data_IF_982349403365
#
_entry.id   IF_982349403365
#
_cell.length_a   1.000
_cell.length_b   1.000
_cell.length_c   1.000
_cell.angle_alpha   90.00
_cell.angle_beta   90.00
_cell.angle_gamma   90.00
#
_symmetry.space_group_name_H-M   'P 1'
#
loop_
_entity.id
_entity.type
_entity.pdbx_description
1 polymer ?
#
# COMPACT_ATOMS: atom_id res chain seq x y z
N UNK A 1 5.13 15.31 41.31
CA UNK A 1 5.36 14.89 40.53
C UNK A 1 3.87 14.12 40.49
N UNK A 2 3.33 14.14 39.20
CA UNK A 2 2.37 13.47 38.69
C UNK A 2 2.00 11.80 38.29
N UNK A 3 1.50 11.14 39.24
CA UNK A 3 1.98 9.40 38.74
C UNK A 3 0.63 9.03 37.77
N UNK A 4 0.93 9.30 36.70
CA UNK A 4 -0.24 8.76 35.20
C UNK A 4 -0.09 7.27 35.31
N UNK A 5 -0.92 6.87 35.74
CA UNK A 5 -1.09 5.19 35.62
C UNK A 5 -1.70 5.05 34.27
N UNK A 6 -1.19 4.51 33.07
CA UNK A 6 -1.92 4.25 32.37
C UNK A 6 -2.23 3.26 32.32
N UNK A 7 -3.79 3.13 32.22
CA UNK A 7 -4.82 2.18 32.69
C UNK A 7 -4.30 0.99 31.62
N UNK A 8 -4.44 -0.03 32.07
CA UNK A 8 -4.15 -1.40 31.18
C UNK A 8 -5.22 -1.22 30.11
N UNK A 9 -4.69 -0.67 28.75
CA UNK A 9 -5.47 -0.84 27.58
C UNK A 9 -5.71 -2.46 27.56
N UNK A 10 -6.91 -2.62 27.02
CA UNK A 10 -7.29 -4.35 26.36
C UNK A 10 -6.24 -4.31 25.18
N UNK A 11 -6.06 -5.66 24.97
CA UNK A 11 -4.40 -6.30 24.28
C UNK A 11 -5.43 -5.72 22.90
N UNK A 12 -3.82 -5.12 22.00
CA UNK A 12 -4.74 -4.88 20.43
C UNK A 12 -5.24 -7.19 20.16
N UNK A 13 -5.65 -7.02 19.49
CA UNK A 13 -6.20 -8.42 19.23
C UNK A 13 -4.97 -9.47 17.89
N UNK A 14 -4.46 -10.50 18.53
CA UNK A 14 -3.37 -10.88 17.70
C UNK A 14 -4.54 -11.12 16.20
N UNK A 15 -5.38 -10.60 15.77
CA UNK A 15 -5.85 -10.75 14.39
C UNK A 15 -7.59 -10.61 14.64
N UNK A 16 -7.85 -9.56 13.17
CA UNK A 16 -9.59 -9.48 13.84
C UNK A 16 -10.44 -10.64 12.69
N UNK A 17 -11.54 -10.95 13.04
CA UNK A 17 -12.28 -11.91 11.87
C UNK A 17 -12.81 -10.75 10.95
N UNK A 18 -12.46 -11.58 9.53
CA UNK A 18 -13.47 -10.50 8.48
C UNK A 18 -14.50 -9.94 8.35
N UNK A 19 -15.45 -10.13 9.42
CA UNK A 19 -16.73 -9.53 9.93
C UNK A 19 -16.97 -8.41 10.82
N UNK A 20 -15.30 -8.36 11.90
CA UNK A 20 -15.30 -7.93 12.52
C UNK A 20 -14.64 -6.17 11.63
N UNK A 21 -13.08 -6.99 10.98
CA UNK A 21 -12.50 -5.95 10.09
C UNK A 21 -13.22 -4.92 8.88
N UNK A 22 -14.78 -5.44 8.52
CA UNK A 22 -15.45 -4.85 7.98
C UNK A 22 -16.32 -4.24 8.48
N UNK A 23 -17.02 -4.11 10.07
CA UNK A 23 -17.80 -3.49 10.71
C UNK A 23 -17.07 -2.41 11.08
N UNK A 24 -15.65 -2.21 11.55
CA UNK A 24 -14.79 -1.44 12.15
C UNK A 24 -14.64 -0.51 10.78
N UNK A 25 -14.25 -0.72 9.46
CA UNK A 25 -13.77 0.44 8.57
C UNK A 25 -15.34 0.41 8.40
N UNK A 26 -16.50 0.03 8.09
CA UNK A 26 -18.11 0.65 7.66
C UNK A 26 -18.22 2.06 9.55
N UNK A 27 -17.82 1.27 10.31
CA UNK A 27 -18.57 1.92 11.72
C UNK A 27 -17.95 3.49 11.81
N UNK A 28 -16.82 3.09 11.44
CA UNK A 28 -15.88 4.36 11.71
C UNK A 28 -15.61 4.93 10.10
N UNK A 29 -15.86 5.07 9.46
CA UNK A 29 -15.66 5.68 7.89
C UNK A 29 -16.89 6.83 7.87
N UNK A 30 -16.58 7.91 7.68
CA UNK A 30 -18.02 9.60 7.66
C UNK A 30 -18.14 8.77 5.73
N UNK A 31 -18.80 10.07 5.80
CA UNK A 31 -19.23 10.52 4.20
C UNK A 31 -17.67 10.96 3.80
N UNK A 32 -17.93 10.40 2.11
CA UNK A 32 -16.65 10.74 1.47
C UNK A 32 -16.58 12.06 1.24
N UNK A 33 -15.83 13.08 1.02
CA UNK A 33 -15.44 14.25 0.91
C UNK A 33 -15.01 14.20 -0.61
N UNK A 34 -14.91 15.70 -1.00
CA UNK A 34 -14.15 15.52 -2.47
C UNK A 34 -12.74 16.03 -2.77
N UNK A 35 -12.10 15.34 -3.45
CA UNK A 35 -10.43 15.68 -3.37
C UNK A 35 -10.08 15.86 -4.81
N UNK A 36 -9.47 17.19 -6.02
CA UNK A 36 -9.14 17.13 -7.02
C UNK A 36 -8.01 16.51 -7.38
N UNK A 37 -8.34 15.52 -8.22
CA UNK A 37 -7.40 14.13 -8.52
C UNK A 37 -6.76 12.74 -8.48
N UNK A 38 -6.41 12.03 -9.05
CA UNK A 38 -6.07 10.88 -8.73
C UNK A 38 -4.53 11.01 -7.83
N UNK A 39 -5.30 10.60 -6.85
CA UNK A 39 -3.75 10.60 -5.78
C UNK A 39 -3.65 9.14 -5.54
N UNK A 40 -3.10 8.40 -6.51
CA UNK A 40 -2.98 6.89 -5.99
C UNK A 40 -1.70 6.69 -5.61
N UNK A 41 -0.38 7.23 -5.84
CA UNK A 41 1.19 7.54 -5.14
C UNK A 41 1.35 8.90 -4.64
N UNK A 42 2.22 8.61 -3.41
CA UNK A 42 2.49 9.96 -2.84
C UNK A 42 3.22 10.36 -3.89
N UNK A 43 2.97 12.07 -3.40
CA UNK A 43 4.46 13.21 -4.02
C UNK A 43 5.08 13.23 -3.15
N UNK A 44 5.03 13.21 -2.34
CA UNK A 44 6.23 13.32 -1.37
C UNK A 44 7.86 12.69 -1.79
N UNK A 45 8.82 13.44 -1.90
CA UNK A 45 10.41 13.26 -2.50
C UNK A 45 10.96 12.94 -1.63
N UNK A 46 10.65 13.20 0.13
CA UNK A 46 11.64 13.13 1.35
C UNK A 46 10.96 12.35 2.26
N UNK A 47 9.39 11.31 1.79
CA UNK A 47 8.68 10.80 2.71
C UNK A 47 9.73 10.05 3.30
N UNK A 48 10.75 9.28 2.87
CA UNK A 48 11.40 8.11 3.85
C UNK A 48 12.62 8.94 4.40
N UNK A 49 13.41 10.76 4.44
CA UNK A 49 14.04 11.21 5.14
C UNK A 49 14.02 10.82 6.93
N UNK A 50 12.23 11.06 6.90
CA UNK A 50 11.80 10.90 8.66
C UNK A 50 12.14 9.29 9.00
N UNK A 51 12.05 8.28 8.21
CA UNK A 51 12.58 6.88 8.73
C UNK A 51 13.65 6.61 9.65
N UNK A 52 14.71 7.04 9.85
CA UNK A 52 15.47 6.63 10.56
C UNK A 52 15.58 7.63 12.30
N UNK A 53 14.76 8.32 12.08
CA UNK A 53 14.09 9.48 13.22
C UNK A 53 12.94 8.29 14.15
N UNK A 54 12.02 7.48 13.24
CA UNK A 54 10.64 6.84 13.58
C UNK A 54 11.01 5.59 13.87
N UNK A 55 12.39 5.02 13.39
CA UNK A 55 12.66 3.87 14.20
C UNK A 55 13.64 4.14 15.91
N UNK A 56 14.33 5.05 15.46
CA UNK A 56 15.04 6.11 16.82
C UNK A 56 13.91 6.16 18.07
N UNK A 57 13.02 6.77 17.21
CA UNK A 57 12.00 7.36 18.43
C UNK A 57 10.74 6.75 18.76
N UNK A 58 10.55 5.92 17.55
CA UNK A 58 9.38 5.18 17.89
C UNK A 58 9.21 4.47 18.85
N UNK A 59 7.90 3.70 19.65
CA UNK A 59 7.95 2.33 20.07
C UNK A 59 7.36 1.50 19.43
N UNK A 60 7.82 0.28 19.67
CA UNK A 60 7.25 -0.60 18.36
C UNK A 60 6.07 -1.13 19.05
N UNK A 61 5.15 -1.60 18.26
CA UNK A 61 4.07 -2.04 18.64
C UNK A 61 2.84 -0.58 18.90
N UNK A 62 1.61 -0.90 19.60
CA UNK A 62 0.58 0.24 19.84
C UNK A 62 -0.27 0.38 18.70
N UNK A 63 -0.60 1.30 18.24
CA UNK A 63 -1.40 2.02 17.19
C UNK A 63 -0.81 2.91 16.06
N UNK A 64 -0.88 2.76 15.24
CA UNK A 64 -0.36 3.88 13.90
C UNK A 64 -1.33 4.20 13.01
N UNK A 65 -1.63 5.90 13.34
CA UNK A 65 -2.52 6.63 12.60
C UNK A 65 -1.52 6.98 11.39
N UNK A 66 -2.17 7.22 10.08
CA UNK A 66 -2.03 7.92 8.87
C UNK A 66 -2.85 8.35 7.58
N UNK A 67 -2.21 9.19 7.51
CA UNK A 67 -3.08 10.10 6.19
C UNK A 67 -2.39 9.62 4.64
N UNK A 68 -3.45 9.12 3.92
CA UNK A 68 -2.79 8.98 2.03
C UNK A 68 -3.01 7.73 1.64
N UNK A 69 -2.12 7.58 0.96
CA UNK A 69 -2.15 6.13 -0.03
C UNK A 69 -1.01 5.08 1.02
N UNK A 70 0.11 4.40 -0.22
CA UNK A 70 0.79 3.37 0.18
C UNK A 70 1.88 4.28 0.88
N UNK A 71 2.33 5.06 1.23
CA UNK A 71 3.71 5.73 1.60
C UNK A 71 3.36 5.17 3.29
N UNK A 72 2.35 5.40 3.81
CA UNK A 72 1.88 4.59 4.97
C UNK A 72 2.71 3.66 5.63
N UNK A 73 2.61 2.81 4.37
CA UNK A 73 3.50 1.12 4.48
C UNK A 73 4.82 1.27 5.04
N UNK A 74 5.40 2.36 4.34
CA UNK A 74 6.60 2.38 4.45
C UNK A 74 7.12 2.81 6.18
N UNK A 75 6.35 4.08 6.93
CA UNK A 75 6.53 3.97 8.42
C UNK A 75 5.96 2.71 9.21
N UNK A 76 4.17 2.59 8.33
CA UNK A 76 3.94 1.02 9.39
C UNK A 76 5.31 0.33 9.67
N UNK A 77 6.07 -0.18 8.92
CA UNK A 77 7.09 -1.45 8.64
C UNK A 77 8.27 -0.81 9.36
N UNK A 78 8.41 0.25 8.90
CA UNK A 78 9.41 1.17 10.03
C UNK A 78 9.27 1.01 11.55
N UNK A 79 7.99 1.41 12.05
CA UNK A 79 7.21 1.64 13.47
C UNK A 79 7.38 0.24 14.42
N UNK A 80 6.40 -0.86 12.96
CA UNK A 80 5.97 -2.07 13.53
C UNK A 80 4.63 -2.35 14.79
N UNK A 81 3.72 -1.37 14.44
CA UNK A 81 2.57 -1.46 15.17
C UNK A 81 1.90 -2.50 15.34
N UNK A 82 1.31 -2.98 16.14
CA UNK A 82 0.13 -4.07 16.31
C UNK A 82 -0.99 -3.60 15.48
N UNK A 83 -1.38 -2.65 15.15
CA UNK A 83 -2.57 -2.37 14.29
C UNK A 83 -2.47 -0.89 13.71
N UNK A 84 -2.50 -0.40 12.57
CA UNK A 84 -3.06 0.72 12.33
C UNK A 84 -4.61 0.62 11.41
N UNK A 85 -4.46 2.13 11.73
CA UNK A 85 -6.17 3.14 10.62
C UNK A 85 -5.10 3.75 9.82
N UNK A 86 -5.33 4.18 8.48
CA UNK A 86 -5.06 4.32 7.33
C UNK A 86 -6.69 5.62 6.99
N UNK A 87 -6.52 6.69 7.45
CA UNK A 87 -7.44 7.74 7.14
C UNK A 87 -7.41 8.89 6.29
N UNK A 88 -8.38 8.86 5.04
CA UNK A 88 -8.43 9.75 4.54
C UNK A 88 -9.90 10.18 3.74
N UNK A 89 -10.41 11.60 3.19
CA UNK A 89 -11.26 12.17 3.34
C UNK A 89 -11.71 11.19 2.01
N UNK A 90 -10.89 10.50 1.09
CA UNK A 90 -11.76 10.22 -0.15
C UNK A 90 -11.86 8.65 0.11
N UNK A 91 -13.30 8.07 -0.43
CA UNK A 91 -13.22 6.52 -0.52
C UNK A 91 -12.75 6.04 -1.49
N UNK A 92 -11.95 6.87 -2.19
CA UNK A 92 -11.10 6.12 -3.55
C UNK A 92 -9.75 5.55 -2.74
N UNK A 93 -9.06 6.20 -1.66
CA UNK A 93 -7.94 5.89 -0.85
C UNK A 93 -8.40 4.48 -0.19
N UNK A 94 -9.91 4.21 0.72
CA UNK A 94 -10.11 3.20 1.02
C UNK A 94 -9.92 2.03 0.32
N UNK A 95 -10.68 2.11 -0.90
CA UNK A 95 -10.89 1.42 -2.02
C UNK A 95 -9.24 0.83 -2.65
N UNK A 96 -8.35 1.78 -2.75
CA UNK A 96 -7.00 1.50 -2.87
C UNK A 96 -6.64 0.68 -1.74
N UNK A 97 -6.85 1.22 -0.37
CA UNK A 97 -6.05 -0.35 0.43
C UNK A 97 -6.36 -1.38 0.43
N UNK A 98 -8.17 -1.59 -0.08
CA UNK A 98 -8.48 -2.63 -0.02
C UNK A 98 -7.76 -3.66 -1.48
N UNK A 99 -7.71 -2.52 -2.31
CA UNK A 99 -6.86 -3.22 -3.06
C UNK A 99 -5.52 -3.87 -2.80
N UNK A 100 -4.38 -2.99 -2.53
CA UNK A 100 -3.44 -3.49 -2.01
C UNK A 100 -3.40 -4.77 -0.99
N UNK A 101 -4.52 -4.76 0.10
CA UNK A 101 -4.45 -5.61 0.90
C UNK A 101 -4.75 -7.01 -0.12
N UNK A 102 -5.76 -6.83 -1.04
CA UNK A 102 -5.99 -8.25 -1.81
C UNK A 102 -4.57 -8.14 -2.62
N UNK A 103 -3.63 -7.78 -2.74
CA UNK A 103 -2.23 -7.64 -3.75
C UNK A 103 -1.13 -8.72 -2.69
N UNK A 104 -1.05 -8.14 -1.42
CA UNK A 104 -0.63 -8.78 -0.25
C UNK A 104 -1.27 -10.05 0.16
N UNK A 105 -2.27 -10.64 -0.19
CA UNK A 105 -2.82 -11.36 0.03
C UNK A 105 -2.49 -12.63 -1.11
N UNK A 106 -2.54 -12.19 -2.12
CA UNK A 106 -2.00 -12.82 -3.05
C UNK A 106 -0.52 -13.20 -3.58
N UNK A 107 0.59 -12.06 -3.31
CA UNK A 107 1.56 -11.55 -3.46
C UNK A 107 2.38 -12.80 -2.56
N UNK A 108 3.34 -13.80 -3.13
CA UNK A 108 4.53 -14.34 -2.40
C UNK A 108 5.80 -14.16 -1.93
N UNK A 109 6.21 -12.74 -2.33
CA UNK A 109 6.91 -11.34 -2.06
C UNK A 109 6.91 -10.81 -2.98
N UNK A 110 7.30 -9.24 -2.45
CA UNK A 110 7.81 -7.64 -2.90
C UNK A 110 7.91 -7.74 -4.85
N UNK A 111 8.98 -9.14 -4.95
CA UNK A 111 8.74 -9.36 -6.40
C UNK A 111 7.35 -9.36 -7.09
N UNK A 112 6.67 -10.86 -6.44
CA UNK A 112 5.31 -11.23 -7.14
C UNK A 112 4.15 -9.62 -6.96
N UNK A 113 4.48 -9.15 -5.81
CA UNK A 113 3.36 -7.79 -5.32
C UNK A 113 3.89 -6.73 -6.73
N UNK A 114 4.45 -6.84 -7.11
CA UNK A 114 4.77 -5.75 -8.12
C UNK A 114 4.44 -6.12 -9.73
N UNK A 115 4.86 -7.62 -9.64
CA UNK A 115 4.50 -8.40 -10.95
C UNK A 115 2.64 -8.21 -10.83
N UNK A 116 2.37 -8.40 -9.85
CA UNK A 116 0.61 -8.60 -9.64
C UNK A 116 0.26 -7.04 -9.98
N UNK A 117 0.71 -6.30 -9.09
CA UNK A 117 -0.02 -4.64 -9.39
C UNK A 117 0.37 -4.32 -10.66
N UNK A 118 0.92 -4.51 -11.49
CA UNK A 118 1.47 -4.20 -12.85
C UNK A 118 1.01 -5.02 -13.91
N UNK A 119 0.58 -6.17 -13.49
CA UNK A 119 0.19 -7.43 -14.39
C UNK A 119 1.19 -7.59 -15.53
N UNK A 120 2.22 -8.01 -15.18
CA UNK A 120 3.61 -8.50 -15.53
C UNK A 120 4.00 -9.87 -15.35
N UNK A 121 4.30 -10.46 -16.55
CA UNK A 121 4.79 -11.77 -16.08
C UNK A 121 6.10 -11.63 -17.35
N UNK A 122 7.35 -12.60 -17.10
CA UNK A 122 8.40 -12.87 -17.40
C UNK A 122 7.95 -12.73 -19.43
N UNK A 123 8.71 -12.04 -19.75
CA UNK A 123 8.76 -12.36 -20.88
C UNK A 123 9.65 -13.39 -21.58
N UNK A 124 8.70 -13.53 -22.85
CA UNK A 124 8.88 -14.87 -23.18
C UNK A 124 10.12 -15.32 -23.72
N UNK A 125 10.54 -16.82 -23.05
CA UNK A 125 11.89 -17.52 -23.78
C UNK A 125 12.86 -17.01 -22.07
N UNK A 126 12.25 -16.60 -20.73
CA UNK A 126 12.43 -15.95 -19.60
C UNK A 126 11.88 -16.90 -18.13
N UNK A 127 12.26 -18.23 -18.07
CA UNK A 127 12.09 -19.40 -17.10
C UNK A 127 11.57 -18.18 -15.42
N UNK A 128 10.50 -18.97 -14.81
CA UNK A 128 10.52 -18.18 -14.19
C UNK A 128 11.49 -17.85 -12.67
N UNK A 129 12.41 -18.90 -13.02
CA UNK A 129 13.48 -18.84 -11.79
C UNK A 129 14.87 -18.34 -12.50
N UNK A 130 14.97 -18.33 -13.70
CA UNK A 130 16.06 -17.80 -14.16
C UNK A 130 16.09 -16.02 -14.14
N UNK A 131 17.05 -15.38 -14.25
CA UNK A 131 17.12 -13.92 -13.46
C UNK A 131 16.17 -13.02 -12.28
N UNK A 132 14.98 -13.38 -11.81
CA UNK A 132 14.20 -13.55 -10.52
C UNK A 132 15.50 -12.85 -9.59
N UNK A 133 15.08 -11.69 -9.28
CA UNK A 133 15.90 -11.46 -8.16
C UNK A 133 15.69 -11.94 -6.74
N UNK A 134 16.73 -12.50 -5.85
CA UNK A 134 16.33 -13.41 -4.55
C UNK A 134 15.95 -12.35 -3.84
N UNK A 135 15.67 -13.04 -3.05
CA UNK A 135 14.88 -12.44 -1.65
C UNK A 135 15.40 -11.03 -0.83
N UNK A 136 16.89 -11.21 -0.71
CA UNK A 136 17.50 -10.05 -0.21
C UNK A 136 18.18 -9.09 -1.22
N UNK A 137 17.88 -9.34 -2.20
CA UNK A 137 18.54 -8.17 -3.25
C UNK A 137 17.89 -6.75 -2.88
N UNK A 138 18.53 -5.77 -3.76
CA UNK A 138 18.03 -4.51 -3.44
C UNK A 138 16.75 -3.85 -3.59
N UNK A 139 16.03 -3.09 -3.77
CA UNK A 139 14.94 -2.50 -4.28
C UNK A 139 15.08 -2.05 -5.71
N UNK A 140 16.07 -1.66 -5.50
CA UNK A 140 16.89 -1.13 -7.27
C UNK A 140 16.94 -2.35 -8.47
N UNK A 141 17.72 -3.44 -7.64
CA UNK A 141 17.70 -4.76 -8.48
C UNK A 141 16.40 -5.31 -8.77
N UNK A 142 15.30 -5.45 -7.82
CA UNK A 142 13.61 -6.19 -8.26
C UNK A 142 13.03 -4.50 -9.23
N UNK A 143 13.15 -3.39 -9.01
CA UNK A 143 12.65 -2.74 -10.11
C UNK A 143 13.52 -2.71 -11.24
N UNK A 144 14.52 -2.88 -11.22
CA UNK A 144 14.92 -3.00 -12.51
C UNK A 144 14.66 -4.60 -13.22
N UNK A 145 14.55 -5.69 -12.75
CA UNK A 145 14.69 -6.87 -13.49
C UNK A 145 12.81 -6.43 -13.48
N UNK A 146 11.81 -5.84 -12.49
CA UNK A 146 10.39 -5.51 -13.32
C UNK A 146 10.05 -4.60 -14.81
N UNK A 147 11.48 -3.86 -14.30
CA UNK A 147 11.07 -2.59 -15.86
C UNK A 147 11.66 -4.00 -17.09
N UNK A 148 12.84 -4.41 -16.81
CA UNK A 148 13.74 -4.77 -17.85
C UNK A 148 13.55 -6.29 -18.36
N UNK A 149 13.36 -7.43 -17.37
CA UNK A 149 12.78 -9.10 -18.05
C UNK A 149 11.49 -9.05 -17.97
N UNK A 150 10.61 -8.04 -17.32
CA UNK A 150 8.94 -8.79 -17.73
C UNK A 150 8.51 -7.76 -18.29
N UNK A 151 7.18 -8.09 -18.79
CA UNK A 151 6.52 -7.05 -19.64
C UNK A 151 4.48 -6.88 -19.23
N UNK A 152 4.35 -6.34 -19.74
CA UNK A 152 2.57 -6.32 -19.17
C UNK A 152 1.62 -6.57 -20.22
N UNK A 153 1.35 -7.65 -19.63
CA UNK A 153 0.10 -8.48 -20.13
C UNK A 153 -1.36 -8.06 -20.28
N UNK A 154 -1.93 -7.97 -21.09
CA UNK A 154 -3.28 -7.45 -21.32
C UNK A 154 -4.71 -8.65 -20.50
N UNK A 155 -4.31 -10.09 -21.29
CA UNK A 155 -5.35 -11.06 -20.95
C UNK A 155 -4.77 -11.71 -18.90
N UNK A 156 -3.38 -11.47 -18.46
CA UNK A 156 -3.11 -11.65 -17.49
C UNK A 156 -3.61 -10.12 -16.35
N UNK A 157 -3.78 -9.32 -16.41
CA UNK A 157 -4.62 -8.07 -16.21
C UNK A 157 -6.17 -8.65 -15.79
N UNK A 158 -6.51 -8.54 -16.92
CA UNK A 158 -8.02 -9.24 -16.77
C UNK A 158 -8.20 -10.25 -15.86
N UNK A 159 -6.73 -11.76 -15.81
CA UNK A 159 -7.20 -12.82 -15.01
C UNK A 159 -7.10 -12.12 -13.32
N UNK A 160 -5.30 -11.18 -13.12
CA UNK A 160 -5.12 -10.75 -12.12
C UNK A 160 -6.61 -9.82 -11.47
N UNK A 161 -7.50 -9.21 -12.38
CA UNK A 161 -8.76 -8.62 -11.97
C UNK A 161 -9.56 -9.54 -11.78
N UNK A 162 -10.06 -10.56 -12.07
CA UNK A 162 -11.12 -11.35 -11.54
C UNK A 162 -10.57 -12.16 -10.15
N UNK A 163 -9.03 -12.26 -9.82
CA UNK A 163 -8.88 -13.04 -8.62
C UNK A 163 -8.62 -11.76 -7.70
N UNK A 164 -8.40 -10.56 -8.24
CA UNK A 164 -8.58 -9.29 -6.34
C UNK A 164 -9.96 -8.48 -6.48
N UNK A 165 -10.64 -8.67 -7.65
CA UNK A 165 -12.26 -8.70 -7.44
C UNK A 165 -13.02 -9.38 -6.34
N UNK A 166 -12.55 -10.86 -6.75
CA UNK A 166 -12.96 -11.64 -5.95
C UNK A 166 -12.24 -11.56 -4.14
N UNK A 167 -11.36 -11.33 -3.95
CA UNK A 167 -10.61 -11.21 -2.76
C UNK A 167 -11.40 -10.35 -1.96
N UNK A 168 -11.55 -8.63 -2.90
CA UNK A 168 -11.57 -7.43 -2.22
C UNK A 168 -13.32 -7.74 -1.57
N UNK A 169 -14.27 -8.55 -2.48
CA UNK A 169 -15.63 -9.03 -1.87
C UNK A 169 -15.89 -9.83 -0.57
N UNK A 170 -14.53 -10.23 -0.48
CA UNK A 170 -14.68 -10.90 1.39
C UNK A 170 -14.16 -9.72 1.93
N UNK A 171 -13.94 -9.05 1.68
CA UNK A 171 -13.53 -7.60 2.48
C UNK A 171 -15.12 -6.61 2.91
N UNK A 172 -16.14 -7.25 2.40
CA UNK A 172 -17.19 -6.44 2.31
C UNK A 172 -17.76 -4.95 1.11
N UNK A 173 -16.78 -4.92 0.05
CA UNK A 173 -16.67 -4.53 -1.07
C UNK A 173 -17.75 -5.22 -2.33
N UNK A 174 -19.27 -4.79 -1.99
CA UNK A 174 -20.25 -5.46 -3.03
C UNK A 174 -20.86 -4.91 -4.10
N UNK A 175 -21.16 -3.28 -3.82
CA UNK A 175 -21.51 -2.33 -4.90
C UNK A 175 -20.38 -2.19 -6.08
N UNK A 176 -21.41 -2.26 -7.21
CA UNK A 176 -20.71 -2.02 -8.70
C UNK A 176 -19.68 -0.40 -9.05
N UNK A 177 -20.17 0.32 -8.48
CA UNK A 177 -19.53 2.00 -8.26
C UNK A 177 -18.21 1.44 -7.15
N UNK A 178 -18.00 1.33 -6.25
CA UNK A 178 -17.08 1.01 -5.47
C UNK A 178 -16.22 -0.03 -6.37
N UNK A 179 -16.17 -0.98 -7.12
CA UNK A 179 -15.68 -2.45 -8.05
C UNK A 179 -15.27 -1.18 -9.01
N UNK A 180 -15.97 -0.68 -10.37
CA UNK A 180 -16.08 0.12 -10.83
C UNK A 180 -14.43 1.49 -10.67
N UNK A 181 -14.48 1.76 -9.69
CA UNK A 181 -13.29 2.75 -9.01
C UNK A 181 -12.04 1.82 -8.71
N UNK A 182 -12.45 0.50 -8.23
CA UNK A 182 -11.41 0.13 -7.79
C UNK A 182 -10.70 -0.44 -9.32
N UNK A 183 -11.32 -1.11 -10.15
CA UNK A 183 -10.63 -1.33 -11.83
C UNK A 183 -10.05 -0.04 -11.75
N UNK A 184 -10.77 0.86 -12.03
CA UNK A 184 -10.12 2.11 -12.51
C UNK A 184 -8.60 2.12 -11.74
N UNK A 185 -8.82 2.13 -10.40
CA UNK A 185 -7.69 2.46 -9.76
C UNK A 185 -6.37 1.26 -10.37
N UNK A 186 -6.50 0.26 -10.42
CA UNK A 186 -6.06 -1.05 -10.73
C UNK A 186 -5.35 -0.99 -12.41
N UNK A 187 -6.01 -0.08 -13.05
CA UNK A 187 -5.91 0.01 -14.58
C UNK A 187 -5.15 1.24 -14.75
N UNK A 188 -4.97 1.98 -13.69
CA UNK A 188 -3.72 2.92 -13.71
C UNK A 188 -2.66 2.49 -13.47
N UNK A 189 -2.32 1.85 -12.52
CA UNK A 189 -1.31 0.64 -12.04
C UNK A 189 -1.00 -0.02 -13.29
N UNK A 190 -1.77 -0.24 -13.73
CA UNK A 190 -1.56 -1.26 -15.59
C UNK A 190 -1.21 -0.19 -16.32
N UNK A 191 -1.70 0.62 -16.63
CA UNK A 191 -1.56 1.46 -18.04
C UNK A 191 0.03 2.39 -17.87
N UNK A 192 0.78 2.68 -16.55
CA UNK A 192 1.26 3.75 -16.33
C UNK A 192 2.25 2.92 -15.67
N UNK A 193 2.36 1.97 -15.53
CA UNK A 193 3.62 1.02 -14.66
C UNK A 193 4.28 1.53 -13.65
N UNK A 194 5.79 1.19 -13.71
CA UNK A 194 6.57 1.91 -12.95
C UNK A 194 6.53 3.21 -12.73
N UNK A 195 6.00 3.91 -14.03
CA UNK A 195 5.84 5.53 -14.29
C UNK A 195 4.82 6.27 -13.75
N UNK A 196 4.04 5.29 -13.08
CA UNK A 196 2.77 6.44 -12.49
C UNK A 196 2.93 7.86 -11.62
N UNK A 197 2.38 8.25 -11.76
CA UNK A 197 2.64 9.69 -10.39
C UNK A 197 1.60 10.06 -10.13
N UNK A 198 1.56 10.64 -8.94
CA UNK A 198 0.32 11.71 -8.44
C UNK A 198 -0.11 12.64 -9.32
N UNK A 199 -1.46 12.74 -9.35
CA UNK A 199 -2.91 13.63 -10.12
C UNK A 199 -2.35 13.82 -11.77
N UNK A 200 -1.39 12.61 -12.46
CA UNK A 200 -1.09 12.90 -13.53
C UNK A 200 -2.45 13.23 -14.33
N UNK A 201 -3.42 12.70 -14.17
CA UNK A 201 -4.77 12.86 -15.11
C UNK A 201 -5.66 14.53 -14.78
N UNK A 202 -4.97 15.02 -13.78
CA UNK A 202 -5.98 15.72 -13.82
C UNK A 202 -6.04 17.13 -12.64
N UNK A 203 -4.60 17.42 -12.41
CA UNK A 203 -3.78 18.51 -11.64
C UNK A 203 -3.02 19.07 -13.02
N UNK A 204 -3.43 20.42 -13.93
CA UNK A 204 -2.81 20.99 -14.92
C UNK A 204 -2.02 21.91 -13.62
N UNK A 205 -1.27 21.31 -13.20
CA UNK A 205 -0.69 22.55 -12.42
C UNK A 205 0.98 22.31 -12.57
N UNK A 206 1.53 22.21 -13.31
CA UNK A 206 2.80 21.70 -13.77
C UNK A 206 3.57 21.28 -13.41
N UNK A 207 3.52 20.90 -12.12
CA UNK A 207 4.66 20.43 -11.17
C UNK A 207 4.49 19.36 -12.08
N UNK A 208 6.39 18.87 -11.79
CA UNK A 208 6.59 16.99 -11.55
C UNK A 208 7.12 16.86 -10.39
N UNK A 209 5.77 15.60 -10.61
CA UNK A 209 6.04 14.76 -9.24
C UNK A 209 6.67 13.33 -9.61
N UNK A 210 7.11 12.84 -8.67
CA UNK A 210 7.77 12.35 -8.86
C UNK A 210 7.51 10.36 -9.34
N UNK A 211 8.29 9.48 -9.79
CA UNK A 211 7.31 8.39 -10.15
C UNK A 211 7.15 7.35 -9.57
N UNK A 212 6.50 6.42 -9.55
CA UNK A 212 6.52 5.59 -8.15
C UNK A 212 7.74 4.56 -8.12
N UNK A 213 8.35 4.68 -9.31
CA UNK A 213 10.04 3.52 -9.48
C UNK A 213 10.45 4.62 -8.53
N UNK A 214 10.90 6.29 -8.64
CA UNK A 214 11.49 7.04 -7.68
C UNK A 214 11.20 7.21 -5.76
N UNK A 215 9.93 7.26 -5.94
CA UNK A 215 9.38 6.61 -4.82
C UNK A 215 10.08 5.20 -3.75
N UNK A 216 9.70 4.44 -4.28
CA UNK A 216 10.46 2.85 -4.28
C UNK A 216 11.50 2.96 -4.05
N UNK A 217 12.40 3.61 -4.14
CA UNK A 217 14.30 3.32 -4.52
C UNK A 217 14.54 4.89 -3.47
N UNK A 218 13.72 5.24 -3.16
CA UNK A 218 13.92 6.80 -2.40
C UNK A 218 15.02 6.07 -1.60
N UNK A 219 15.17 6.83 -0.47
CA UNK A 219 16.61 6.61 0.53
C UNK A 219 16.10 7.81 1.64
N UNK A 220 16.72 7.35 3.02
CA UNK A 220 16.70 7.99 3.94
C UNK A 220 17.57 8.58 3.75
N UNK A 221 17.61 9.88 4.90
CA UNK A 221 18.32 10.93 4.76
C UNK A 221 19.80 10.59 5.48
N UNK A 222 20.14 9.03 5.58
CA UNK A 222 21.23 8.07 5.97
C UNK A 222 21.86 8.02 4.91
N UNK A 223 20.77 7.88 3.54
CA UNK A 223 21.22 7.06 2.06
C UNK A 223 20.91 5.74 1.81
N UNK A 224 20.28 5.16 3.36
CA UNK A 224 19.36 3.47 3.16
C UNK A 224 17.90 3.53 2.43
N UNK A 225 17.87 2.41 1.89
CA UNK A 225 16.70 1.93 1.37
C UNK A 225 15.84 1.93 2.76
N UNK A 226 14.37 2.51 2.72
CA UNK A 226 13.56 2.30 3.34
C UNK A 226 11.74 2.29 3.11
N UNK A 227 11.44 2.04 1.75
CA UNK A 227 10.10 1.97 1.25
C UNK A 227 9.92 0.69 1.59
N UNK A 228 8.40 0.39 1.94
CA UNK A 228 7.98 -0.84 2.53
C UNK A 228 8.23 -2.49 1.19
N UNK A 229 8.83 -2.34 0.18
CA UNK A 229 9.73 -2.53 -1.02
C UNK A 229 10.96 -3.47 -0.71
N UNK A 230 11.87 -1.88 0.41
CA UNK A 230 13.10 -1.93 0.34
C UNK A 230 13.86 -2.98 0.82
N UNK A 231 12.75 -3.92 1.59
CA UNK A 231 13.63 -5.38 2.39
C UNK A 231 12.56 -6.52 2.15
N UNK A 232 12.46 -7.75 2.13
CA UNK A 232 11.48 -8.60 2.21
C UNK A 232 11.01 -8.72 3.58
N UNK A 233 11.41 -8.40 4.81
CA UNK A 233 10.87 -8.41 6.35
C UNK A 233 10.02 -7.07 6.23
N UNK A 234 10.41 -5.99 5.49
CA UNK A 234 9.23 -4.98 5.77
C UNK A 234 8.42 -5.21 4.64
N UNK A 235 8.60 -6.00 3.43
CA UNK A 235 7.07 -6.53 3.17
C UNK A 235 6.53 -7.64 3.42
N UNK A 236 7.06 -8.63 4.29
CA UNK A 236 6.60 -9.58 5.06
C UNK A 236 5.51 -9.19 5.91
N UNK A 237 6.29 -7.68 6.65
CA UNK A 237 5.62 -7.36 8.02
C UNK A 237 4.32 -6.48 7.53
N UNK A 238 4.04 -6.21 6.49
CA UNK A 238 2.72 -5.65 6.57
C UNK A 238 1.71 -6.40 5.85
N UNK A 239 2.69 -7.58 4.99
CA UNK A 239 1.65 -8.55 4.46
C UNK A 239 1.04 -9.44 5.54
N UNK A 240 1.95 -9.56 6.44
CA UNK A 240 0.86 -10.36 7.86
C UNK A 240 0.37 -9.63 8.99
N UNK A 241 -0.09 -7.88 8.60
CA UNK A 241 -1.19 -7.28 9.32
C UNK A 241 -2.30 -7.12 8.48
N UNK A 242 -1.63 -7.47 6.81
CA UNK A 242 -3.30 -7.57 6.22
C UNK A 242 -3.80 -8.72 6.09
N UNK A 243 -3.01 -9.96 6.65
CA UNK A 243 -3.53 -11.04 6.56
C UNK A 243 -4.38 -11.57 7.86
N UNK A 244 -3.67 -10.62 8.90
CA UNK A 244 -4.57 -10.49 10.14
C UNK A 244 -5.86 -9.48 10.17
N UNK A 245 -5.81 -8.90 9.05
CA UNK A 245 -6.79 -7.46 9.22
C UNK A 245 -6.45 -6.76 9.81
N UNK A 246 -5.52 -6.30 10.50
CA UNK A 246 -4.74 -5.18 11.03
C UNK A 246 -4.48 -4.12 10.51
N UNK A 247 -4.56 -4.04 9.25
CA UNK A 247 -4.70 -2.13 8.46
C UNK A 247 -5.74 -2.21 7.76
N UNK A 248 -6.48 -0.93 8.51
CA UNK A 248 -7.64 -0.55 8.22
C UNK A 248 -7.55 1.32 7.85
N UNK A 249 -7.87 0.37 6.62
CA UNK A 249 -8.58 1.83 5.71
C UNK A 249 -9.93 2.23 6.50
N UNK A 250 -10.43 3.60 6.31
CA UNK A 250 -11.03 4.40 6.91
C UNK A 250 -11.52 5.95 6.23
N UNK A 251 -12.73 6.18 5.87
CA UNK A 251 -13.11 7.18 5.20
C UNK A 251 -13.31 8.20 6.45
N UNK A 252 -12.38 9.44 6.46
CA UNK A 252 -12.38 10.31 7.71
C UNK A 252 -11.87 12.10 7.54
N UNK A 253 -12.30 12.66 7.99
CA UNK A 253 -11.93 13.92 8.01
C UNK A 253 -10.95 14.44 9.42
N UNK A 254 -10.45 14.52 9.26
CA UNK A 254 -9.46 15.26 10.73
C UNK A 254 -9.80 16.85 11.11
N UNK A 255 -10.38 17.44 10.19
CA UNK A 255 -11.01 18.86 11.08
C UNK A 255 -11.89 18.59 11.78
N UNK A 256 -12.81 17.23 11.99
CA UNK A 256 -14.37 16.84 12.28
C UNK A 256 -15.26 17.25 11.49
N UNK A 257 -15.92 16.00 11.06
CA UNK A 257 -17.52 16.48 11.02
C UNK A 257 -18.91 17.29 11.78
#
# INVERSE_FOLDING_TARGET
>A
MLDLRFASHGAVPDSLALSEFARIMTAFSEAPGHFPGDNFVTNETSYLHVVPTVIELGRRGGVYIGVGTEQNFSYIAASRPDIAYIVDIRRENLLQHLLYKALFTLARDRTSFLMLLFSRQNREGESDAIGRPERTASITDVLDYIDTSTTADSLLFKENWKRLRQEVRRYGIEDRDDLDKMLYIYRSFYDKQLSIRYAETRLGNGLSYPAFRDLMAGTTKDGDFASFLSTEDAFSFIKHLHLRNLIIPVVGNFAGG
#
